data_IF_241148753613
#
_entry.id   IF_241148753613
#
_cell.length_a   1.000
_cell.length_b   1.000
_cell.length_c   1.000
_cell.angle_alpha   90.00
_cell.angle_beta   90.00
_cell.angle_gamma   90.00
#
_symmetry.space_group_name_H-M   'P 1'
#
loop_
_entity.id
_entity.type
_entity.pdbx_description
1 polymer ?
#
# COMPACT_ATOMS: atom_id res chain seq x y z
N UNK A 1 -22.28 3.00 -0.65
CA UNK A 1 -22.61 2.37 -1.69
C UNK A 1 -22.23 1.15 -2.27
N UNK A 2 -22.79 0.39 -2.16
CA UNK A 2 -22.90 -1.17 -2.42
C UNK A 2 -23.08 -1.99 -3.81
N UNK A 3 -22.39 -2.91 -3.60
CA UNK A 3 -21.56 -3.79 -4.64
C UNK A 3 -22.05 -4.97 -4.55
N UNK A 4 -22.32 -5.80 -5.82
CA UNK A 4 -22.30 -7.02 -6.04
C UNK A 4 -21.78 -7.27 -7.15
N UNK A 5 -20.76 -8.84 -6.85
CA UNK A 5 -19.85 -8.85 -8.31
C UNK A 5 -20.56 -10.52 -8.02
N UNK A 6 -20.56 -11.02 -9.36
CA UNK A 6 -20.83 -12.96 -9.41
C UNK A 6 -19.90 -13.34 -10.46
N UNK A 7 -19.32 -14.45 -10.25
CA UNK A 7 -18.10 -15.31 -11.50
C UNK A 7 -17.01 -14.20 -11.51
N UNK A 8 -16.86 -14.08 -10.18
CA UNK A 8 -14.99 -13.11 -10.05
C UNK A 8 -14.63 -14.33 -9.03
N UNK A 9 -13.06 -14.64 -8.78
CA UNK A 9 -12.68 -14.83 -8.56
C UNK A 9 -11.23 -14.51 -8.13
N UNK A 10 -10.57 -14.64 -6.90
CA UNK A 10 -8.68 -14.46 -6.95
C UNK A 10 -8.33 -15.91 -6.80
N UNK A 11 -7.82 -16.08 -7.50
CA UNK A 11 -6.88 -17.11 -8.06
C UNK A 11 -5.15 -17.63 -7.63
N UNK A 12 -4.66 -16.58 -7.37
CA UNK A 12 -3.28 -16.38 -6.79
C UNK A 12 -2.79 -15.06 -5.87
N UNK A 13 -2.08 -15.11 -5.31
CA UNK A 13 -1.44 -14.34 -4.26
C UNK A 13 -0.08 -14.26 -4.10
N UNK A 14 0.86 -13.56 -4.37
CA UNK A 14 1.97 -13.81 -4.10
C UNK A 14 2.52 -12.38 -3.46
N UNK A 15 3.49 -12.69 -2.14
CA UNK A 15 4.21 -11.84 -1.09
C UNK A 15 5.73 -11.14 -1.86
N UNK A 16 5.88 -10.29 -2.09
CA UNK A 16 7.34 -9.90 -2.23
C UNK A 16 7.75 -9.12 -1.14
N UNK A 17 8.64 -9.42 -0.42
CA UNK A 17 9.28 -8.55 0.67
C UNK A 17 10.38 -8.42 0.42
N UNK A 18 11.60 -7.45 1.12
CA UNK A 18 12.79 -7.01 1.16
C UNK A 18 13.53 -8.08 2.52
N UNK A 19 14.49 -8.02 1.57
CA UNK A 19 15.53 -9.03 2.72
C UNK A 19 15.72 -8.21 4.08
N UNK A 20 15.83 -7.10 3.94
CA UNK A 20 16.28 -6.42 5.41
C UNK A 20 15.47 -6.50 6.15
N UNK A 21 15.86 -7.02 7.46
CA UNK A 21 14.98 -7.18 8.57
C UNK A 21 15.59 -6.14 9.64
N UNK A 22 14.83 -5.15 10.40
CA UNK A 22 14.64 -4.37 11.56
C UNK A 22 14.12 -4.65 12.73
N UNK A 23 15.19 -4.86 13.57
CA UNK A 23 13.85 -5.13 14.67
C UNK A 23 14.11 -3.95 15.70
N UNK A 24 12.72 -4.17 16.42
CA UNK A 24 12.60 -2.92 17.17
C UNK A 24 13.63 -2.77 18.40
N UNK A 25 14.03 -3.38 18.72
CA UNK A 25 15.28 -3.12 20.22
C UNK A 25 16.43 -2.64 19.07
N UNK A 26 16.50 -2.70 18.00
CA UNK A 26 17.65 -2.25 17.17
C UNK A 26 17.75 -0.30 17.14
N UNK A 27 16.53 -0.27 16.91
CA UNK A 27 15.78 0.66 16.34
C UNK A 27 15.42 1.76 17.65
N UNK A 28 14.92 1.21 18.88
CA UNK A 28 14.45 2.15 20.00
C UNK A 28 15.64 3.25 20.69
N UNK A 29 16.94 2.98 20.07
CA UNK A 29 18.19 3.93 20.12
C UNK A 29 18.15 5.86 19.13
N UNK A 30 17.41 5.31 18.17
CA UNK A 30 16.46 6.32 17.24
C UNK A 30 15.59 7.41 18.47
N UNK A 31 15.06 6.96 19.48
CA UNK A 31 13.94 7.47 19.73
C UNK A 31 14.34 8.41 21.05
N UNK A 32 13.55 9.10 20.90
CA UNK A 32 14.33 10.54 22.06
C UNK A 32 13.04 9.99 23.65
N UNK A 33 13.38 9.06 23.96
CA UNK A 33 12.21 8.39 25.31
C UNK A 33 12.44 7.07 25.80
N UNK A 34 12.97 7.13 26.93
CA UNK A 34 13.34 6.51 28.29
C UNK A 34 13.24 4.89 27.67
N UNK A 35 14.27 4.11 27.50
CA UNK A 35 14.15 2.70 27.00
C UNK A 35 12.93 1.40 27.55
N UNK A 36 12.66 1.77 28.97
CA UNK A 36 11.47 1.32 29.35
C UNK A 36 10.29 1.76 28.60
N UNK A 37 10.29 3.38 28.51
CA UNK A 37 8.69 3.48 27.80
C UNK A 37 8.89 3.18 26.41
N UNK A 38 9.57 2.45 25.61
CA UNK A 38 10.01 2.18 24.40
C UNK A 38 9.51 0.35 24.03
N UNK A 39 10.09 -0.39 25.06
CA UNK A 39 9.82 -1.62 25.67
C UNK A 39 8.49 -1.93 25.69
N UNK A 40 7.65 -1.04 27.01
CA UNK A 40 6.23 -1.32 27.23
C UNK A 40 5.49 -1.03 26.15
N UNK A 41 6.06 0.18 24.69
CA UNK A 41 5.19 0.26 23.54
C UNK A 41 5.49 -1.09 23.26
N UNK A 42 6.28 -1.45 22.89
CA UNK A 42 6.73 -3.08 22.28
C UNK A 42 6.04 -3.94 22.44
N UNK A 43 5.73 -4.20 24.13
CA UNK A 43 4.49 -5.18 24.24
C UNK A 43 3.40 -5.28 23.94
N UNK A 44 3.25 -3.64 24.01
CA UNK A 44 1.41 -3.35 24.14
C UNK A 44 1.15 -3.25 22.58
N UNK A 45 1.53 -2.82 21.80
CA UNK A 45 1.75 -2.85 19.84
C UNK A 45 1.92 -4.37 19.59
N UNK A 46 2.84 -4.99 19.99
CA UNK A 46 3.35 -6.45 19.76
C UNK A 46 4.39 -5.66 18.68
N UNK A 47 5.04 -4.93 18.36
CA UNK A 47 6.18 -4.92 17.40
C UNK A 47 7.49 -5.78 17.87
N UNK A 48 7.82 -6.40 17.28
CA UNK A 48 9.43 -6.91 16.63
C UNK A 48 10.12 -7.05 16.02
N UNK A 49 9.75 -7.50 14.68
CA UNK A 49 10.62 -6.56 13.41
C UNK A 49 9.67 -6.47 12.21
N UNK A 50 10.17 -5.21 11.05
CA UNK A 50 9.39 -5.00 10.17
C UNK A 50 10.95 -5.17 8.87
N UNK A 51 10.57 -5.14 8.01
CA UNK A 51 11.33 -5.06 6.56
C UNK A 51 11.23 -4.15 6.11
N UNK A 52 12.25 -3.37 5.39
CA UNK A 52 12.50 -2.44 4.51
C UNK A 52 13.53 -2.18 3.30
N UNK A 53 12.45 -1.13 2.26
CA UNK A 53 13.06 -1.28 1.58
C UNK A 53 14.80 -0.31 1.14
N UNK A 54 15.34 -0.80 0.63
CA UNK A 54 16.68 -0.09 0.42
C UNK A 54 16.65 1.05 -0.43
N UNK A 55 17.54 2.29 -0.06
CA UNK A 55 17.35 3.40 -1.05
C UNK A 55 17.73 2.82 -2.45
N UNK A 56 16.43 3.74 -2.73
CA UNK A 56 16.72 3.17 -4.56
C UNK A 56 15.55 2.21 -5.18
N UNK A 57 14.80 1.67 -4.21
CA UNK A 57 13.74 0.53 -4.49
C UNK A 57 12.39 1.02 -5.00
N UNK A 58 12.07 0.76 -5.55
CA UNK A 58 10.91 0.92 -6.82
C UNK A 58 9.48 -0.03 -6.71
N UNK A 59 8.53 0.32 -6.58
CA UNK A 59 7.46 -0.55 -6.78
C UNK A 59 7.67 -1.52 -7.77
N UNK A 60 7.82 -0.93 -9.47
CA UNK A 60 7.84 -1.46 -10.63
C UNK A 60 9.01 -2.77 -10.63
N UNK A 61 10.11 -2.48 -9.27
CA UNK A 61 11.48 -3.15 -9.29
C UNK A 61 11.07 -4.67 -8.53
N UNK A 62 9.81 -4.56 -7.50
CA UNK A 62 9.16 -5.39 -6.64
C UNK A 62 7.92 -5.98 -7.27
N UNK A 63 7.70 -5.75 -8.10
CA UNK A 63 6.28 -6.01 -8.83
C UNK A 63 6.87 -6.78 -10.00
N UNK A 64 7.86 -6.10 -10.81
CA UNK A 64 8.39 -7.08 -11.88
C UNK A 64 9.54 -8.44 -11.59
N UNK A 65 9.86 -8.58 -10.08
CA UNK A 65 10.73 -9.80 -9.13
C UNK A 65 9.45 -10.56 -9.37
N UNK A 66 8.42 -10.47 -8.34
CA UNK A 66 7.23 -11.36 -7.73
C UNK A 66 6.29 -11.48 -9.55
N UNK A 67 6.62 -10.74 -10.31
CA UNK A 67 5.46 -11.41 -11.77
C UNK A 67 6.70 -12.23 -12.52
N UNK A 68 7.95 -11.95 -12.45
CA UNK A 68 8.61 -12.84 -13.22
C UNK A 68 8.83 -14.50 -12.75
N UNK A 69 8.60 -14.68 -11.15
CA UNK A 69 9.01 -15.75 -10.30
C UNK A 69 7.26 -16.14 -10.60
N UNK A 70 6.14 -15.65 -11.17
CA UNK A 70 4.75 -16.21 -11.25
C UNK A 70 5.09 -16.95 -12.58
N UNK A 71 5.88 -16.55 -13.29
CA UNK A 71 6.05 -16.57 -15.18
C UNK A 71 7.08 -18.11 -15.20
N UNK A 72 8.02 -17.63 -14.67
CA UNK A 72 9.10 -18.86 -14.80
C UNK A 72 8.71 -19.92 -13.45
N UNK A 73 7.48 -20.46 -12.95
CA UNK A 73 7.16 -21.05 -12.41
C UNK A 73 5.47 -21.85 -12.82
N UNK A 74 5.59 -20.95 -14.01
CA UNK A 74 4.71 -21.47 -15.09
C UNK A 74 3.06 -21.50 -14.31
N UNK A 75 2.64 -20.26 -13.43
CA UNK A 75 1.63 -19.68 -12.58
C UNK A 75 0.65 -18.86 -13.64
N UNK A 76 1.51 -18.22 -14.40
CA UNK A 76 0.48 -16.74 -15.06
C UNK A 76 1.53 -17.05 -16.46
N UNK A 77 0.76 -16.44 -17.87
CA UNK A 77 1.89 -15.78 -18.61
C UNK A 77 1.43 -14.39 -19.40
N UNK A 78 2.66 -13.48 -19.20
CA UNK A 78 2.03 -12.25 -19.82
C UNK A 78 0.94 -11.87 -20.45
N UNK A 79 0.87 -12.78 -21.78
CA UNK A 79 -0.14 -12.83 -22.72
C UNK A 79 -1.55 -13.10 -22.36
N UNK A 80 -1.66 -13.82 -20.97
CA UNK A 80 -3.00 -13.70 -20.10
C UNK A 80 -3.29 -12.21 -19.46
N UNK A 81 -2.54 -11.40 -19.27
CA UNK A 81 -2.60 -10.43 -18.05
C UNK A 81 -4.33 -9.31 -19.71
N UNK A 82 -4.60 -8.84 -19.48
CA UNK A 82 -6.31 -7.87 -19.84
C UNK A 82 -5.75 -6.93 -19.22
N UNK A 83 -5.94 -6.53 -17.80
CA UNK A 83 -5.43 -5.20 -17.15
C UNK A 83 -4.48 -5.57 -15.93
N UNK A 84 -4.04 -4.16 -15.59
CA UNK A 84 -3.07 -4.11 -15.16
C UNK A 84 -3.04 -2.82 -13.60
N UNK A 85 -3.79 -2.97 -12.68
CA UNK A 85 -4.05 -2.04 -11.45
C UNK A 85 -2.70 -2.19 -10.68
N UNK A 86 -2.45 -0.78 -10.85
CA UNK A 86 -1.39 -1.00 -9.53
C UNK A 86 -1.80 0.06 -8.48
N UNK A 87 -2.11 -0.29 -6.85
CA UNK A 87 -2.15 0.61 -5.63
C UNK A 87 -0.76 0.77 -4.83
N UNK A 88 -0.65 2.00 -4.52
CA UNK A 88 0.26 2.57 -3.75
C UNK A 88 0.22 4.12 -2.86
N UNK A 89 0.94 3.89 -1.55
CA UNK A 89 0.73 5.57 -1.55
C UNK A 89 1.39 6.61 -2.17
N UNK A 90 2.64 6.11 -2.40
CA UNK A 90 3.94 6.95 -3.30
C UNK A 90 4.24 6.17 -4.30
N UNK A 91 3.96 6.49 -5.81
CA UNK A 91 4.02 6.07 -6.89
C UNK A 91 5.97 6.19 -7.32
N UNK A 92 6.03 5.13 -8.32
CA UNK A 92 8.12 5.49 -8.21
C UNK A 92 8.08 6.99 -9.24
N UNK A 93 7.08 7.09 -9.81
CA UNK A 93 7.08 8.67 -10.70
C UNK A 93 6.21 9.47 -10.14
N UNK A 94 6.03 11.27 -10.28
CA UNK A 94 4.70 11.27 -10.58
C UNK A 94 4.66 11.96 -12.10
N UNK A 95 5.05 11.23 -13.06
CA UNK A 95 4.69 11.08 -14.41
C UNK A 95 6.10 10.21 -14.83
N UNK A 96 5.91 9.02 -15.64
CA UNK A 96 4.34 8.30 -16.12
C UNK A 96 4.04 7.75 -15.09
N UNK A 97 2.78 6.90 -15.23
CA UNK A 97 1.98 6.15 -14.46
C UNK A 97 3.12 4.38 -14.15
N UNK A 98 3.37 4.42 -13.06
CA UNK A 98 3.90 3.07 -12.80
C UNK A 98 3.55 1.58 -13.16
N UNK A 99 1.77 1.72 -13.21
CA UNK A 99 1.53 0.50 -14.17
C UNK A 99 1.96 0.32 -15.74
N UNK A 100 2.02 1.76 -15.80
CA UNK A 100 2.80 1.93 -17.35
C UNK A 100 4.24 1.24 -17.50
N UNK A 101 5.29 2.19 -16.63
CA UNK A 101 6.56 1.12 -16.20
C UNK A 101 6.49 -0.40 -16.31
N UNK A 102 5.68 -0.66 -15.55
CA UNK A 102 5.78 -2.20 -15.35
C UNK A 102 5.36 -3.07 -16.82
N UNK A 103 4.23 -2.21 -17.11
CA UNK A 103 3.86 -2.98 -18.74
C UNK A 103 4.51 -2.92 -19.18
N UNK A 104 5.17 -1.82 -19.83
CA UNK A 104 6.81 -1.92 -20.87
C UNK A 104 7.94 -2.90 -20.22
N UNK A 105 7.97 -2.74 -18.96
CA UNK A 105 9.13 -4.00 -18.13
C UNK A 105 8.94 -5.35 -18.10
N UNK A 106 8.05 -5.52 -18.24
CA UNK A 106 7.42 -7.08 -18.40
C UNK A 106 6.69 -7.13 -19.82
N UNK A 107 6.77 -6.69 -20.23
CA UNK A 107 6.45 -7.11 -21.89
C UNK A 107 5.46 -7.55 -21.77
N UNK A 108 3.98 -6.74 -21.20
CA UNK A 108 2.61 -7.01 -21.09
C UNK A 108 1.82 -6.21 -22.55
N UNK A 109 1.11 -7.09 -23.52
CA UNK A 109 0.46 -6.31 -24.31
C UNK A 109 -0.49 -5.10 -24.71
N UNK A 110 0.16 -4.90 -25.60
CA UNK A 110 -0.47 -2.77 -25.96
C UNK A 110 -1.94 -2.52 -25.71
N UNK A 111 -2.66 -4.12 -25.97
CA UNK A 111 -4.12 -3.90 -25.22
C UNK A 111 -4.57 -4.19 -23.44
N UNK A 112 -3.32 -4.40 -23.10
CA UNK A 112 -3.17 -4.58 -21.50
C UNK A 112 -3.29 -3.11 -21.17
N UNK A 113 -4.80 -2.93 -20.45
CA UNK A 113 -5.31 -1.46 -19.61
C UNK A 113 -4.77 -1.43 -18.75
N UNK A 114 -3.92 -0.17 -18.33
CA UNK A 114 -3.20 0.11 -16.97
C UNK A 114 -3.88 1.28 -15.91
N UNK A 115 -3.63 0.92 -14.88
CA UNK A 115 -4.24 2.06 -14.11
C UNK A 115 -3.15 2.08 -12.62
N UNK A 116 -3.04 3.29 -11.93
CA UNK A 116 -2.51 3.48 -10.84
C UNK A 116 -3.90 4.02 -10.01
N UNK A 117 -3.56 3.38 -8.81
CA UNK A 117 -4.62 3.33 -7.96
C UNK A 117 -4.02 4.01 -6.54
N UNK A 118 -4.30 5.80 -5.79
CA UNK A 118 -3.65 5.92 -5.04
C UNK A 118 -4.31 6.16 -3.76
N UNK A 119 -5.40 4.88 -3.05
CA UNK A 119 -6.13 4.71 -2.25
C UNK A 119 -5.68 4.67 -0.80
N UNK A 120 -3.96 4.37 -0.75
CA UNK A 120 -3.52 4.57 0.24
C UNK A 120 -4.16 2.41 1.26
N UNK A 121 -4.63 2.38 2.64
CA UNK A 121 -4.98 1.45 3.40
C UNK A 121 -6.37 0.82 2.73
N UNK A 122 -7.18 1.55 2.36
CA UNK A 122 -8.26 0.84 1.27
C UNK A 122 -8.07 0.61 -0.19
N UNK A 123 -6.88 0.56 -0.79
CA UNK A 123 -6.25 0.59 -2.20
C UNK A 123 -6.67 -0.70 -2.23
N UNK A 124 -6.59 -1.89 -1.65
CA UNK A 124 -6.68 -3.32 -1.74
C UNK A 124 -7.73 -3.38 -2.06
N UNK A 125 -8.79 -3.37 -1.29
CA UNK A 125 -10.37 -3.49 -1.64
C UNK A 125 -10.99 -2.24 -2.90
N UNK A 126 -10.54 -1.70 -3.00
CA UNK A 126 -10.80 -0.53 -4.39
C UNK A 126 -10.25 -0.99 -5.55
N UNK A 127 -8.98 -1.40 -5.29
CA UNK A 127 -8.51 -2.23 -6.54
C UNK A 127 -9.12 -3.57 -7.07
N UNK A 128 -9.84 -4.51 -5.62
CA UNK A 128 -10.41 -5.36 -6.06
C UNK A 128 -11.94 -5.49 -6.50
N UNK A 129 -12.73 -3.87 -6.04
CA UNK A 129 -13.90 -3.64 -6.87
C UNK A 129 -13.50 -3.21 -8.44
N UNK A 130 -12.31 -2.06 -8.65
CA UNK A 130 -12.25 -1.82 -9.93
C UNK A 130 -11.61 -3.27 -10.78
N UNK A 131 -10.79 -4.11 -10.03
CA UNK A 131 -11.10 -5.68 -10.65
C UNK A 131 -12.03 -6.14 -11.74
N UNK A 132 -12.99 -6.32 -10.37
CA UNK A 132 -14.53 -7.06 -10.74
C UNK A 132 -14.84 -6.35 -11.47
N UNK A 133 -15.23 -4.51 -11.52
CA UNK A 133 -15.72 -3.86 -12.32
C UNK A 133 -15.44 -4.11 -13.55
N UNK A 134 -13.94 -4.52 -14.64
CA UNK A 134 -13.21 -4.53 -15.72
C UNK A 134 -13.98 -6.40 -15.68
N UNK A 135 -13.65 -7.02 -15.05
CA UNK A 135 -13.88 -8.72 -15.69
C UNK A 135 -15.50 -8.74 -15.85
N UNK A 136 -16.43 -7.79 -15.49
CA UNK A 136 -17.56 -7.70 -16.52
C UNK A 136 -17.48 -7.12 -18.01
N UNK A 137 -16.74 -6.87 -18.36
CA UNK A 137 -16.32 -6.47 -19.58
C UNK A 137 -16.35 -8.03 -20.42
N UNK A 138 -16.25 -8.02 -21.60
CA UNK A 138 -15.99 -9.72 -22.57
C UNK A 138 -14.42 -9.77 -22.66
N UNK A 139 -14.12 -8.36 -23.26
CA UNK A 139 -12.42 -8.31 -23.32
C UNK A 139 -11.97 -8.62 -22.12
N UNK A 140 -12.04 -8.26 -21.09
CA UNK A 140 -11.33 -8.46 -19.68
C UNK A 140 -11.37 -9.55 -18.96
N UNK A 141 -10.40 -10.94 -19.31
CA UNK A 141 -10.82 -12.47 -18.31
C UNK A 141 -9.84 -11.82 -17.13
N UNK A 142 -8.67 -11.78 -16.80
CA UNK A 142 -7.54 -11.48 -16.53
C UNK A 142 -6.74 -10.30 -15.45
N UNK A 143 -7.40 -9.94 -14.62
CA UNK A 143 -6.35 -8.47 -14.22
C UNK A 143 -5.32 -9.14 -13.06
N UNK A 144 -3.98 -8.52 -13.25
CA UNK A 144 -3.09 -8.56 -12.74
C UNK A 144 -3.24 -7.05 -11.38
N UNK A 145 -3.29 -7.31 -10.10
CA UNK A 145 -3.70 -6.23 -9.04
C UNK A 145 -2.57 -6.73 -8.34
N UNK A 146 -1.89 -5.40 -8.34
CA UNK A 146 -0.19 -5.12 -7.91
C UNK A 146 -0.73 -4.18 -6.39
N UNK A 147 -0.43 -4.61 -5.45
CA UNK A 147 -0.30 -3.71 -4.13
C UNK A 147 1.07 -3.84 -3.67
N UNK A 148 1.43 -2.08 -3.64
CA UNK A 148 3.39 -2.02 -2.97
C UNK A 148 3.51 -1.13 -2.60
N UNK A 149 4.33 -0.69 -1.11
CA UNK A 149 4.59 0.24 -0.99
C UNK A 149 6.15 0.43 -0.51
N UNK A 150 6.52 1.18 -0.61
CA UNK A 150 8.21 1.77 0.21
C UNK A 150 8.04 2.75 0.63
N UNK A 151 6.96 2.68 1.76
CA UNK A 151 6.36 3.64 2.20
C UNK A 151 7.64 4.06 3.46
N UNK A 152 8.12 2.76 3.91
CA UNK A 152 9.75 3.38 5.04
C UNK A 152 10.75 4.08 4.66
N UNK A 153 10.67 4.44 3.00
CA UNK A 153 11.54 5.39 2.59
C UNK A 153 11.08 6.97 2.88
N UNK A 154 9.71 7.00 3.06
CA UNK A 154 9.50 8.13 3.45
C UNK A 154 8.78 8.40 5.17
N UNK A 155 9.53 7.76 5.70
CA UNK A 155 9.08 7.37 7.61
C UNK A 155 10.75 8.09 8.00
N UNK A 156 10.30 8.97 9.42
CA UNK A 156 11.39 9.28 9.99
C UNK A 156 11.30 8.12 10.75
N UNK A 157 13.07 7.51 10.87
CA UNK A 157 13.47 6.65 11.69
C UNK A 157 13.04 6.84 13.16
N UNK A 158 13.32 8.71 13.33
CA UNK A 158 13.08 9.30 14.80
C UNK A 158 11.86 9.30 15.35
N UNK A 159 10.95 8.84 14.47
CA UNK A 159 9.58 8.92 15.02
C UNK A 159 9.11 7.68 15.29
N UNK A 160 9.06 6.99 16.43
CA UNK A 160 8.77 6.41 17.55
C UNK A 160 6.88 5.81 16.90
N UNK A 161 5.90 6.88 16.84
CA UNK A 161 5.10 6.85 16.53
C UNK A 161 4.21 6.10 14.84
N UNK A 162 5.42 5.91 14.11
CA UNK A 162 5.13 5.73 12.28
C UNK A 162 5.83 4.69 12.07
N UNK A 163 7.62 4.37 12.61
CA UNK A 163 8.42 3.69 11.96
C UNK A 163 8.28 2.50 12.00
N UNK A 164 8.26 2.26 13.25
CA UNK A 164 8.11 0.59 14.11
C UNK A 164 6.84 -0.12 13.39
N UNK A 165 5.80 0.83 12.81
CA UNK A 165 4.44 0.41 12.16
C UNK A 165 4.78 0.07 10.83
N UNK A 166 5.49 0.48 10.35
CA UNK A 166 5.73 0.47 8.40
C UNK A 166 6.64 -0.28 8.01
N UNK A 167 6.21 -1.57 7.06
CA UNK A 167 6.68 -1.80 6.46
C UNK A 167 6.60 -2.22 4.88
N UNK A 168 7.74 -2.65 4.32
CA UNK A 168 7.83 -2.62 2.50
C UNK A 168 7.59 -3.58 2.12
N UNK A 169 6.80 -3.74 0.73
CA UNK A 169 6.76 -4.51 0.02
C UNK A 169 5.84 -4.72 -0.69
N UNK A 170 5.49 -5.50 -1.95
CA UNK A 170 4.38 -5.76 -3.00
C UNK A 170 3.86 -7.12 -2.65
N UNK A 171 2.19 -7.03 -3.14
CA UNK A 171 1.50 -8.23 -2.61
C UNK A 171 1.13 -8.03 -5.04
N UNK A 172 1.46 -9.11 -5.00
CA UNK A 172 0.81 -9.80 -6.70
C UNK A 172 -0.48 -10.49 -6.50
N UNK A 173 -1.94 -10.19 -6.69
CA UNK A 173 -3.25 -10.57 -6.89
C UNK A 173 -3.52 -11.42 -8.13
N UNK A 174 -3.76 -12.46 -8.59
CA UNK A 174 -4.49 -12.60 -9.84
C UNK A 174 -5.94 -12.48 -9.49
N UNK A 175 -6.29 -11.70 -10.25
CA UNK A 175 -7.93 -11.93 -10.06
C UNK A 175 -8.83 -12.45 -12.05
N UNK A 176 -9.55 -12.69 -11.67
CA UNK A 176 -10.29 -13.07 -13.40
C UNK A 176 -11.50 -14.18 -13.09
N UNK A 177 -12.06 -13.99 -13.97
CA UNK A 177 -13.70 -14.69 -14.24
C UNK A 177 -13.28 -16.09 -13.61
N UNK A 178 -14.87 -16.21 -13.33
CA UNK A 178 -15.31 -17.61 -12.32
C UNK A 178 -16.55 -18.32 -13.34
N UNK A 179 -16.73 -19.60 -13.27
CA UNK A 179 -17.61 -20.11 -13.80
C UNK A 179 -18.31 -20.69 -12.46
N UNK A 180 -18.12 -20.44 -11.29
CA UNK A 180 -19.24 -20.72 -10.05
C UNK A 180 -19.60 -19.37 -9.61
N UNK A 181 -20.67 -19.48 -8.98
CA UNK A 181 -21.81 -18.35 -8.82
C UNK A 181 -21.40 -17.84 -7.35
N UNK A 182 -20.50 -17.22 -7.09
CA UNK A 182 -19.73 -16.85 -5.63
C UNK A 182 -20.19 -15.65 -5.44
N UNK A 183 -21.07 -15.02 -5.33
CA UNK A 183 -21.75 -13.61 -4.79
C UNK A 183 -20.49 -12.98 -4.05
N UNK A 184 -19.93 -11.85 -4.03
CA UNK A 184 -18.93 -11.05 -3.77
C UNK A 184 -19.92 -9.64 -3.37
N UNK A 185 -19.87 -9.15 -2.05
CA UNK A 185 -20.37 -8.27 -1.59
C UNK A 185 -19.53 -6.68 -1.29
N UNK A 186 -19.76 -5.55 -1.43
CA UNK A 186 -18.91 -4.93 -1.30
C UNK A 186 -19.49 -3.68 -0.92
N UNK A 187 -19.63 -3.17 0.71
CA UNK A 187 -20.01 -1.78 0.86
C UNK A 187 -18.62 -0.38 0.52
N UNK A 188 -18.92 0.47 0.00
CA UNK A 188 -17.55 1.88 -0.04
C UNK A 188 -18.32 3.10 0.65
N UNK A 189 -17.59 3.68 1.74
CA UNK A 189 -17.50 4.89 2.02
C UNK A 189 -16.80 5.43 2.26
N UNK A 190 -16.49 6.70 1.53
CA UNK A 190 -15.61 7.79 1.65
C UNK A 190 -15.79 9.01 2.43
N UNK A 191 -15.15 9.29 3.71
CA UNK A 191 -14.79 10.35 3.94
C UNK A 191 -13.70 11.35 4.13
N UNK A 192 -13.58 12.62 2.66
CA UNK A 192 -12.64 13.16 2.66
C UNK A 192 -12.56 14.31 4.24
N UNK A 193 -13.42 14.33 5.15
CA UNK A 193 -12.75 15.30 6.39
C UNK A 193 -11.43 14.76 7.17
N UNK A 194 -11.40 13.66 6.86
CA UNK A 194 -10.32 13.13 7.61
C UNK A 194 -9.14 13.12 6.88
N UNK A 195 -9.25 13.66 5.70
CA UNK A 195 -8.03 13.50 4.60
C UNK A 195 -6.37 13.85 5.13
N UNK A 196 -6.51 14.59 5.93
CA UNK A 196 -5.22 15.39 6.82
C UNK A 196 -5.15 14.63 7.59
N UNK A 197 -5.50 13.14 8.17
CA UNK A 197 -4.95 12.55 9.26
C UNK A 197 -3.78 11.96 9.46
N UNK A 198 -3.42 10.83 8.25
CA UNK A 198 -1.89 10.80 7.40
C UNK A 198 -1.84 11.54 6.06
N UNK A 199 -0.27 11.80 5.78
CA UNK A 199 0.09 12.67 5.38
C UNK A 199 1.22 12.80 5.21
N UNK A 200 1.93 13.33 4.04
CA UNK A 200 3.60 13.48 3.64
C UNK A 200 3.44 15.09 2.97
N UNK A 201 3.23 16.07 3.87
CA UNK A 201 3.22 17.38 4.41
C UNK A 201 3.61 18.32 2.51
N UNK A 202 4.93 17.66 2.50
CA UNK A 202 5.66 18.41 1.32
C UNK A 202 5.98 17.13 -0.06
N UNK A 203 6.57 17.63 -0.97
CA UNK A 203 6.51 16.80 -2.41
C UNK A 203 5.49 16.66 -3.11
N UNK A 204 4.33 17.65 -3.34
CA UNK A 204 3.19 17.49 -4.01
C UNK A 204 3.03 18.95 -4.71
N UNK A 205 2.20 19.45 -5.15
CA UNK A 205 2.03 20.15 -5.96
C UNK A 205 1.79 21.61 -5.16
N UNK A 206 0.84 20.89 -4.08
CA UNK A 206 0.21 21.94 -2.78
C UNK A 206 1.13 22.34 -2.30
N UNK A 207 2.64 21.93 -1.88
CA UNK A 207 3.49 21.80 -0.99
C UNK A 207 4.93 21.44 -1.95
N UNK A 208 5.84 21.63 -2.73
CA UNK A 208 6.58 21.37 -3.37
C UNK A 208 8.12 20.89 -2.49
N UNK A 209 9.22 20.36 -2.35
CA UNK A 209 10.10 20.31 -1.80
C UNK A 209 11.45 21.29 -2.10
N UNK A 210 11.61 21.65 -0.58
CA UNK A 210 12.82 23.12 -1.19
C UNK A 210 13.56 23.03 0.31
N UNK A 211 14.54 23.79 0.74
CA UNK A 211 15.74 23.51 1.64
C UNK A 211 14.70 23.43 2.97
N UNK A 212 13.96 24.32 3.10
CA UNK A 212 12.92 24.46 4.46
C UNK A 212 12.33 23.12 4.98
N UNK A 213 11.46 22.39 3.38
CA UNK A 213 10.73 21.41 4.14
C UNK A 213 11.57 19.77 4.53
N UNK A 214 12.81 19.91 4.45
CA UNK A 214 13.98 18.93 4.56
C UNK A 214 14.43 19.29 6.22
N UNK A 215 14.06 20.83 6.81
CA UNK A 215 14.50 21.09 8.34
C UNK A 215 13.59 20.11 8.76
N UNK A 216 14.52 19.31 10.06
CA UNK A 216 13.86 18.29 10.99
C UNK A 216 13.23 19.06 12.02
N UNK A 217 12.12 19.07 12.64
CA UNK A 217 11.49 19.16 13.77
C UNK A 217 10.82 18.40 14.55
N UNK A 218 10.73 18.60 15.78
CA UNK A 218 10.13 17.52 16.90
C UNK A 218 8.68 18.16 16.95
N UNK A 219 7.74 16.95 16.98
CA UNK A 219 6.44 17.10 17.02
C UNK A 219 6.27 17.22 18.79
N UNK A 220 5.02 17.72 19.37
CA UNK A 220 4.29 17.84 20.63
C UNK A 220 4.83 16.15 21.39
N UNK A 221 4.90 15.19 20.70
CA UNK A 221 4.74 14.14 21.48
C UNK A 221 6.34 13.52 21.38
N UNK A 222 7.52 14.17 20.90
CA UNK A 222 8.96 13.81 20.88
C UNK A 222 9.02 13.39 19.76
N UNK A 223 8.16 12.89 18.75
CA UNK A 223 8.96 12.59 17.33
C UNK A 223 9.78 13.45 16.15
N UNK A 224 10.68 13.02 15.89
CA UNK A 224 11.52 13.93 14.71
C UNK A 224 11.48 13.42 13.44
N UNK A 225 11.14 14.36 12.57
CA UNK A 225 10.71 14.31 11.53
C UNK A 225 10.89 15.81 10.73
N UNK A 226 10.70 15.39 9.29
CA UNK A 226 10.77 17.06 8.46
C UNK A 226 9.65 16.80 8.00
N UNK A 227 9.01 17.59 6.85
CA UNK A 227 7.86 18.20 6.31
C UNK A 227 7.35 16.74 5.10
N UNK A 228 8.74 16.84 4.62
CA UNK A 228 9.19 15.34 3.62
C UNK A 228 8.67 14.25 3.93
N UNK A 229 8.36 13.87 5.16
CA UNK A 229 8.42 12.42 5.86
C UNK A 229 6.30 12.41 6.34
N UNK A 230 5.93 10.95 6.18
CA UNK A 230 4.82 10.73 6.94
C UNK A 230 4.68 11.15 8.24
N UNK A 231 3.45 11.96 8.07
CA UNK A 231 2.88 12.38 9.45
C UNK A 231 1.63 11.68 9.60
N UNK A 232 1.62 10.60 10.46
CA UNK A 232 0.24 10.16 11.21
C UNK A 232 -0.15 11.02 12.93
N UNK A 233 -1.55 11.14 12.95
CA UNK A 233 -2.28 11.70 13.50
C UNK A 233 -2.47 10.52 14.27
N UNK A 234 -2.00 9.96 15.40
CA UNK A 234 -2.24 8.76 15.93
C UNK A 234 -3.65 8.74 16.68
N UNK A 235 -4.23 9.73 17.73
CA UNK A 235 -5.80 10.02 17.89
C UNK A 235 -6.59 9.59 16.77
N UNK A 236 -6.41 10.95 16.21
CA UNK A 236 -7.64 10.58 14.47
C UNK A 236 -7.59 9.57 14.07
N UNK A 237 -6.45 8.95 13.21
CA UNK A 237 -6.44 7.60 13.05
C UNK A 237 -7.19 6.79 13.76
N UNK A 238 -7.03 6.39 14.98
CA UNK A 238 -7.35 5.62 15.91
C UNK A 238 -8.84 5.65 16.05
N UNK A 239 -9.30 6.82 16.26
CA UNK A 239 -10.51 7.25 15.88
C UNK A 239 -11.21 6.98 14.78
N UNK A 240 -10.87 7.63 13.92
CA UNK A 240 -11.34 7.06 12.79
C UNK A 240 -11.67 5.10 12.64
N UNK A 241 -10.41 4.45 12.83
CA UNK A 241 -10.75 2.79 12.94
C UNK A 241 -11.57 2.82 13.81
N UNK A 242 -11.72 3.16 14.58
CA UNK A 242 -12.60 3.11 15.70
C UNK A 242 -14.04 2.50 15.34
N UNK A 243 -14.34 3.51 14.73
CA UNK A 243 -15.61 4.36 14.23
C UNK A 243 -16.52 3.04 13.28
N UNK A 244 -15.29 2.62 12.34
CA UNK A 244 -15.04 1.45 11.47
C UNK A 244 -15.82 0.02 11.85
N UNK A 245 -14.70 -0.32 13.12
CA UNK A 245 -14.52 -1.55 13.56
C UNK A 245 -16.01 -1.67 14.38
N UNK A 246 -16.21 -1.10 14.42
CA UNK A 246 -17.25 -0.93 16.43
C UNK A 246 -18.64 -0.75 16.13
N UNK A 247 -18.86 -0.69 14.68
CA UNK A 247 -20.26 -0.62 14.42
C UNK A 247 -20.85 -1.90 14.64
N UNK A 248 -21.64 -2.68 14.96
CA UNK A 248 -22.07 -3.75 15.07
C UNK A 248 -23.04 -3.73 13.39
N UNK A 249 -23.05 -4.87 12.61
CA UNK A 249 -23.11 -5.25 11.35
C UNK A 249 -24.65 -5.42 11.59
N UNK A 250 -25.50 -4.35 11.35
CA UNK A 250 -26.57 -4.49 11.19
C UNK A 250 -27.15 -5.69 10.65
N UNK A 251 -27.61 -6.96 11.06
CA UNK A 251 -28.04 -8.14 10.29
C UNK A 251 -29.46 -7.77 9.39
N UNK A 252 -28.74 -8.00 7.88
CA UNK A 252 -29.70 -8.03 6.77
C UNK A 252 -30.89 -8.69 6.87
#
# INVERSE_FOLDING_TARGET
MDFKFNHVKISGILSVVPENESFFEDEMGNYEFPPETSMKLKETMGYNKHRLAKPGSTIAGYACHGFNYLVENGLVRPDEIDALLVVGSVMDYPIPPTSNVIQGLLGLGEDCFCLDITQACAGFEIGLIQAFMMLKQEAVRKVLLINADMLGLKVSPRDRNSYPLIGDGAALTIVEKSNYDNPVFANVKMDGKGAFAIQIPAGGLAKPCDESTRIDYVDSFGNWRSEENLVMKGDEVFMLSLIHISEPTRPY
#
